data_IF_149606011619
#
_entry.id   IF_149606011619
#
_cell.length_a   1.000
_cell.length_b   1.000
_cell.length_c   1.000
_cell.angle_alpha   90.00
_cell.angle_beta   90.00
_cell.angle_gamma   90.00
#
_symmetry.space_group_name_H-M   'P 1'
#
loop_
_entity.id
_entity.type
_entity.pdbx_description
1 polymer ?
#
# COMPACT_ATOMS: atom_id res chain seq x y z
N UNK A 1 9.83 19.49 2.43
CA UNK A 1 10.44 17.76 2.61
C UNK A 1 10.10 17.13 1.98
N UNK A 2 10.78 15.98 1.32
CA UNK A 2 10.65 14.88 1.42
C UNK A 2 10.03 14.28 2.54
N UNK A 3 9.38 13.49 2.78
CA UNK A 3 8.58 12.93 3.61
C UNK A 3 9.63 11.62 3.92
N UNK A 4 10.34 11.38 4.57
CA UNK A 4 11.48 10.51 4.73
C UNK A 4 10.96 8.84 4.92
N UNK A 5 11.71 8.29 4.84
CA UNK A 5 11.22 7.26 4.23
C UNK A 5 10.78 6.33 5.59
N UNK A 6 9.11 6.45 5.85
CA UNK A 6 8.26 6.06 7.02
C UNK A 6 8.85 4.76 7.41
N UNK A 7 9.44 4.62 8.90
CA UNK A 7 9.61 3.67 9.98
C UNK A 7 9.42 2.58 9.48
N UNK A 8 9.57 1.50 9.25
CA UNK A 8 8.81 -0.22 9.10
C UNK A 8 7.76 0.12 10.19
N UNK A 9 6.41 -0.78 9.54
CA UNK A 9 5.06 -0.85 9.89
C UNK A 9 5.40 -1.56 11.49
N UNK A 10 4.58 -0.74 12.06
CA UNK A 10 4.94 -0.96 13.58
C UNK A 10 3.35 -2.19 13.31
N UNK A 11 3.68 -3.60 14.15
CA UNK A 11 3.01 -4.98 14.30
C UNK A 11 1.83 -4.36 15.44
N UNK A 12 0.49 -4.51 15.57
CA UNK A 12 -0.25 -5.20 16.44
C UNK A 12 -1.07 -6.64 16.41
N UNK A 13 -1.36 -6.75 17.13
CA UNK A 13 -1.87 -7.80 17.77
C UNK A 13 -3.55 -8.18 16.84
N UNK A 14 -3.88 -9.19 15.66
CA UNK A 14 -4.93 -8.99 15.09
C UNK A 14 -5.05 -7.89 14.66
N UNK A 15 -3.93 -7.61 13.89
CA UNK A 15 -4.05 -5.88 13.02
C UNK A 15 -3.29 -6.35 12.05
N UNK A 16 -3.42 -5.67 10.49
CA UNK A 16 -2.48 -5.53 10.07
C UNK A 16 -1.91 -4.13 9.51
N UNK A 17 -0.69 -3.59 9.98
CA UNK A 17 -0.52 -2.62 9.65
C UNK A 17 0.45 -2.01 7.86
N UNK A 18 -0.10 -1.01 7.81
CA UNK A 18 0.51 -1.16 6.21
C UNK A 18 1.19 -0.03 6.20
N UNK A 19 2.31 0.69 5.61
CA UNK A 19 2.68 1.60 4.77
C UNK A 19 3.00 1.57 3.10
N UNK A 20 3.40 2.19 2.53
CA UNK A 20 3.82 1.90 1.21
C UNK A 20 4.87 1.15 0.71
N UNK A 21 5.64 0.85 2.08
CA UNK A 21 6.97 -0.65 1.21
C UNK A 21 7.05 -1.44 2.62
N UNK A 22 6.08 -1.71 3.67
CA UNK A 22 5.79 -2.25 4.70
C UNK A 22 4.63 -2.69 4.84
N UNK A 23 4.38 -3.72 5.69
CA UNK A 23 3.63 -4.51 6.13
C UNK A 23 3.86 -5.54 7.36
N UNK A 24 3.41 -4.61 8.66
CA UNK A 24 3.40 -5.88 9.28
C UNK A 24 1.76 -6.54 9.91
N UNK A 25 1.69 -7.71 9.90
CA UNK A 25 0.63 -8.75 10.11
C UNK A 25 0.58 -9.59 11.57
N UNK A 26 -0.08 -9.21 12.52
CA UNK A 26 0.12 -10.44 13.58
C UNK A 26 -1.52 -11.12 13.59
N UNK A 27 -1.04 -12.05 13.63
CA UNK A 27 -2.47 -13.05 13.98
C UNK A 27 -2.49 -14.11 14.79
N UNK A 28 -3.48 -14.48 15.15
CA UNK A 28 -3.92 -15.54 16.24
C UNK A 28 -4.40 -16.53 15.35
N UNK A 29 -3.67 -17.60 15.09
CA UNK A 29 -4.45 -18.90 14.15
C UNK A 29 -4.80 -19.56 15.26
N UNK A 30 -5.77 -20.51 14.73
CA UNK A 30 -6.41 -21.73 15.91
C UNK A 30 -6.53 -23.02 15.06
N UNK A 31 -6.03 -23.95 15.77
CA UNK A 31 -5.82 -25.58 15.17
C UNK A 31 -6.96 -26.18 16.23
N UNK A 32 -8.12 -26.83 14.83
CA UNK A 32 -8.84 -28.53 15.90
C UNK A 32 -8.15 -29.45 15.33
N UNK A 33 -7.85 -30.19 16.53
CA UNK A 33 -7.59 -31.69 16.52
C UNK A 33 -8.28 -32.61 16.10
N UNK A 34 -8.08 -33.06 15.24
CA UNK A 34 -9.51 -34.02 15.30
C UNK A 34 -8.76 -35.86 14.95
N UNK A 35 -9.62 -36.55 15.25
CA UNK A 35 -9.31 -37.82 15.28
C UNK A 35 -10.45 -38.99 14.59
N UNK A 36 -10.45 -39.94 14.05
CA UNK A 36 -11.45 -40.55 13.44
C UNK A 36 -11.68 -42.00 14.65
N UNK A 37 -12.73 -41.69 15.37
CA UNK A 37 -12.99 -42.74 16.48
C UNK A 37 -14.41 -43.82 15.47
N UNK A 38 -14.12 -44.96 15.85
CA UNK A 38 -15.32 -45.40 14.79
C UNK A 38 -15.98 -45.00 13.68
N UNK A 39 -15.00 -44.87 12.41
CA UNK A 39 -14.96 -44.35 11.65
C UNK A 39 -15.49 -42.66 11.24
N UNK A 40 -15.93 -42.22 11.99
CA UNK A 40 -16.30 -40.89 12.91
C UNK A 40 -15.38 -39.32 13.15
N UNK A 41 -14.67 -38.92 12.42
CA UNK A 41 -14.08 -37.36 12.54
C UNK A 41 -14.80 -36.85 14.28
N UNK A 42 -13.92 -36.99 15.07
CA UNK A 42 -14.25 -35.90 16.49
C UNK A 42 -12.80 -35.39 17.10
N UNK A 43 -13.56 -33.91 17.40
CA UNK A 43 -12.56 -32.99 18.11
C UNK A 43 -12.31 -33.55 19.10
N UNK A 44 -11.10 -33.61 19.26
CA UNK A 44 -10.41 -34.11 20.50
C UNK A 44 -9.63 -33.22 21.63
N UNK A 45 -8.70 -32.04 20.59
CA UNK A 45 -8.25 -30.68 21.58
C UNK A 45 -8.29 -29.98 20.69
N UNK A 46 -7.07 -29.11 20.59
CA UNK A 46 -7.01 -27.78 20.00
C UNK A 46 -5.76 -27.15 20.32
N UNK A 47 -5.29 -26.38 19.60
CA UNK A 47 -4.19 -25.86 19.72
C UNK A 47 -3.94 -23.93 18.78
N UNK A 48 -3.83 -23.22 19.65
CA UNK A 48 -3.75 -21.82 19.59
C UNK A 48 -2.65 -21.08 19.70
N UNK A 49 -1.58 -20.28 18.88
CA UNK A 49 -0.69 -19.15 18.64
C UNK A 49 -1.00 -18.23 17.76
N UNK A 50 0.16 -17.34 17.72
CA UNK A 50 0.46 -16.30 16.64
C UNK A 50 0.92 -16.69 15.38
N UNK A 51 0.88 -16.20 14.49
CA UNK A 51 1.99 -15.53 13.24
C UNK A 51 2.22 -14.48 13.62
N UNK A 52 3.62 -13.75 13.26
CA UNK A 52 3.77 -12.36 13.30
C UNK A 52 4.45 -12.11 11.98
N UNK A 53 4.08 -11.51 10.92
CA UNK A 53 4.74 -11.38 9.71
C UNK A 53 5.20 -10.05 9.41
N UNK A 54 6.46 -9.59 8.96
CA UNK A 54 7.11 -8.50 8.71
C UNK A 54 7.42 -8.33 7.17
N UNK A 55 7.02 -7.58 6.39
CA UNK A 55 7.81 -7.50 5.12
C UNK A 55 7.78 -6.12 4.55
N UNK A 56 9.10 -6.10 3.90
CA UNK A 56 9.84 -4.58 3.36
C UNK A 56 9.55 -4.88 2.20
N UNK A 57 8.84 -4.52 1.24
CA UNK A 57 8.97 -4.30 -0.27
C UNK A 57 10.56 -2.86 -0.45
N UNK A 58 10.98 -3.19 -1.34
CA UNK A 58 11.77 -2.05 -2.30
C UNK A 58 11.28 -1.11 -3.10
N UNK A 59 11.73 0.19 -3.03
CA UNK A 59 11.40 0.99 -4.03
C UNK A 59 12.58 0.72 -5.12
N UNK A 60 13.79 0.26 -5.04
CA UNK A 60 14.50 0.03 -5.60
C UNK A 60 14.98 -1.78 -6.54
N UNK A 61 14.45 -2.43 -5.83
CA UNK A 61 14.26 -3.67 -6.74
C UNK A 61 12.91 -4.29 -6.59
N UNK A 62 13.08 -4.90 -7.23
CA UNK A 62 11.52 -6.08 -7.80
C UNK A 62 11.45 -7.44 -6.64
N UNK A 63 12.98 -7.42 -6.48
CA UNK A 63 13.21 -8.58 -4.83
C UNK A 63 13.70 -8.09 -3.48
N UNK A 64 12.86 -8.61 -2.81
CA UNK A 64 12.27 -8.61 -1.18
C UNK A 64 12.64 -9.75 -0.39
N UNK A 65 12.68 -9.44 0.51
CA UNK A 65 12.09 -10.39 1.82
C UNK A 65 11.33 -10.16 3.01
N UNK A 66 11.12 -11.25 3.75
CA UNK A 66 9.96 -10.72 4.96
C UNK A 66 10.03 -12.36 5.96
N UNK A 67 10.28 -12.06 7.01
CA UNK A 67 10.18 -12.40 8.61
C UNK A 67 9.29 -12.79 8.86
N UNK A 68 8.56 -14.15 9.97
CA UNK A 68 8.07 -14.71 10.36
C UNK A 68 8.35 -15.32 11.96
N UNK A 69 7.54 -14.97 12.47
CA UNK A 69 7.91 -15.53 13.77
C UNK A 69 6.16 -16.68 13.95
N UNK A 70 6.55 -17.63 15.00
CA UNK A 70 5.49 -18.57 15.11
C UNK A 70 5.81 -18.47 16.79
N UNK A 71 4.36 -18.25 17.65
CA UNK A 71 4.67 -18.52 18.80
C UNK A 71 4.07 -19.74 19.35
N UNK A 72 5.08 -20.23 20.54
CA UNK A 72 4.72 -21.46 20.96
C UNK A 72 2.94 -21.44 21.02
N UNK A 73 2.44 -22.31 20.92
CA UNK A 73 0.54 -22.71 21.15
C UNK A 73 0.44 -23.04 22.49
N UNK A 74 -0.91 -22.33 23.07
CA UNK A 74 -1.55 -22.85 23.78
C UNK A 74 -2.49 -23.64 23.83
N UNK A 75 -2.46 -25.21 24.27
CA UNK A 75 -3.09 -26.49 24.03
C UNK A 75 -4.68 -26.91 24.71
N UNK A 76 -5.31 -27.77 24.29
CA UNK A 76 -6.44 -28.16 24.97
C UNK A 76 -6.70 -29.78 24.91
N UNK A 77 -6.55 -30.41 26.00
CA UNK A 77 -6.54 -32.23 25.76
C UNK A 77 -5.18 -32.07 24.75
N UNK A 78 -5.57 -33.31 23.65
CA UNK A 78 -5.02 -34.02 22.57
C UNK A 78 -4.51 -32.73 21.69
N UNK A 79 -4.26 -31.36 21.99
CA UNK A 79 -3.71 -30.48 21.45
C UNK A 79 -2.38 -30.57 21.03
N UNK A 80 -1.58 -30.98 22.00
CA UNK A 80 -0.11 -31.31 22.01
C UNK A 80 0.84 -31.80 20.66
N UNK A 81 1.81 -32.23 20.47
CA UNK A 81 2.92 -32.95 19.20
C UNK A 81 2.15 -32.62 17.99
N UNK A 82 1.41 -30.84 17.87
CA UNK A 82 1.37 -30.78 16.29
C UNK A 82 2.37 -30.17 15.68
N UNK A 83 2.83 -30.63 14.19
CA UNK A 83 4.03 -30.28 14.06
C UNK A 83 3.14 -29.21 12.41
N UNK A 84 4.06 -27.99 12.52
CA UNK A 84 3.54 -26.75 11.10
C UNK A 84 4.76 -26.86 9.97
N UNK A 85 3.99 -26.74 8.93
CA UNK A 85 4.93 -26.30 7.61
C UNK A 85 3.95 -24.90 7.75
N UNK A 86 5.00 -23.69 6.91
CA UNK A 86 4.49 -22.46 6.54
C UNK A 86 4.92 -22.59 4.84
N UNK A 87 4.11 -22.12 3.91
CA UNK A 87 4.13 -22.20 2.29
C UNK A 87 3.71 -20.85 2.06
N UNK A 88 4.47 -19.47 1.42
CA UNK A 88 3.91 -18.47 0.84
C UNK A 88 4.12 -18.78 -0.60
N UNK A 89 3.32 -18.08 -1.55
CA UNK A 89 2.91 -18.07 -2.79
C UNK A 89 2.73 -16.88 -3.45
N UNK A 90 3.33 -16.22 -4.68
CA UNK A 90 3.41 -15.01 -4.74
C UNK A 90 2.23 -15.02 -6.27
N UNK A 91 2.24 -13.85 -6.83
CA UNK A 91 1.60 -13.91 -7.87
C UNK A 91 2.33 -13.26 -9.04
N UNK A 92 2.05 -12.73 -10.26
CA UNK A 92 2.28 -11.33 -10.98
C UNK A 92 3.69 -11.32 -11.27
N UNK A 93 4.24 -12.76 -11.50
CA UNK A 93 5.32 -13.08 -12.26
C UNK A 93 7.05 -12.69 -10.92
N UNK A 94 6.29 -12.76 -9.78
CA UNK A 94 7.02 -13.39 -8.42
C UNK A 94 7.02 -14.23 -8.18
N UNK A 95 7.87 -15.19 -7.65
CA UNK A 95 8.25 -16.33 -7.40
C UNK A 95 8.21 -16.14 -5.04
N UNK A 96 7.92 -16.94 -4.86
CA UNK A 96 8.03 -16.95 -3.10
C UNK A 96 8.77 -17.84 -2.86
N UNK A 97 10.03 -17.75 -2.16
CA UNK A 97 10.72 -19.13 -1.60
C UNK A 97 10.44 -19.15 -0.20
N UNK A 98 10.02 -19.91 0.73
CA UNK A 98 9.99 -19.78 2.14
C UNK A 98 10.94 -20.96 2.72
N UNK A 99 11.62 -20.41 3.53
CA UNK A 99 13.05 -20.70 4.19
C UNK A 99 12.19 -21.53 6.11
N UNK A 100 11.73 -22.26 5.73
CA UNK A 100 11.02 -23.04 7.28
C UNK A 100 11.15 -24.44 7.08
N UNK A 101 12.14 -25.02 7.92
CA UNK A 101 11.32 -26.33 8.36
C UNK A 101 10.49 -26.81 9.09
N UNK A 102 9.53 -27.88 8.88
CA UNK A 102 8.73 -28.42 10.08
C UNK A 102 9.06 -28.40 11.12
N UNK A 103 8.22 -27.66 12.17
CA UNK A 103 8.68 -27.14 13.21
C UNK A 103 7.44 -27.84 14.00
N UNK A 104 7.59 -28.48 15.44
CA UNK A 104 6.24 -28.40 16.41
C UNK A 104 5.93 -27.14 17.45
N UNK A 105 4.77 -27.28 17.29
CA UNK A 105 4.21 -25.95 18.22
C UNK A 105 4.29 -25.78 19.40
N UNK A 106 4.97 -26.39 20.34
CA UNK A 106 5.11 -26.72 21.58
C UNK A 106 6.41 -25.40 21.56
N UNK A 107 7.25 -25.01 20.82
CA UNK A 107 8.22 -23.55 20.79
C UNK A 107 7.99 -22.60 20.21
N UNK A 108 8.24 -21.52 20.04
CA UNK A 108 8.42 -20.37 19.50
C UNK A 108 9.11 -20.73 18.40
N UNK A 109 8.64 -20.22 17.34
CA UNK A 109 9.87 -20.39 15.91
C UNK A 109 10.06 -19.14 14.48
N UNK A 110 11.07 -19.50 13.89
CA UNK A 110 11.19 -18.58 12.80
C UNK A 110 11.13 -18.75 11.75
N UNK A 111 10.94 -18.20 10.61
CA UNK A 111 11.06 -18.34 9.18
C UNK A 111 11.35 -17.13 8.49
N UNK A 112 11.68 -17.15 7.16
CA UNK A 112 11.77 -16.46 6.65
C UNK A 112 10.55 -16.86 4.70
N UNK A 113 10.83 -15.29 4.13
CA UNK A 113 10.23 -15.35 2.68
C UNK A 113 11.22 -14.80 2.10
N UNK A 114 11.57 -15.57 0.85
CA UNK A 114 12.64 -14.20 -0.21
C UNK A 114 11.97 -14.73 -1.19
N UNK A 115 11.32 -13.11 -2.01
CA UNK A 115 10.23 -12.98 -3.34
C UNK A 115 11.61 -12.44 -4.53
N UNK A 116 11.19 -13.07 -5.70
CA UNK A 116 11.95 -12.62 -6.33
C UNK A 116 11.14 -12.59 -8.14
N UNK A 117 11.13 -11.32 -8.37
CA UNK A 117 10.31 -10.97 -9.54
C UNK A 117 11.17 -11.24 -11.40
N UNK A 118 10.23 -11.63 -11.88
CA UNK A 118 11.03 -11.77 -13.08
C UNK A 118 11.17 -10.13 -13.52
N UNK A 119 11.79 -10.30 -14.81
CA UNK A 119 12.51 -8.44 -15.83
C UNK A 119 11.34 -8.53 -16.31
N UNK A 120 10.95 -6.76 -15.27
CA UNK A 120 9.85 -5.84 -15.51
C UNK A 120 10.83 -4.77 -17.02
N UNK A 121 10.01 -5.10 -17.65
CA UNK A 121 10.53 -4.04 -19.27
C UNK A 121 10.26 -2.48 -18.44
N UNK A 122 11.22 -1.77 -18.88
CA UNK A 122 10.51 -0.42 -18.76
C UNK A 122 9.55 0.33 -19.35
N UNK A 123 8.95 1.16 -18.46
CA UNK A 123 7.55 1.70 -19.21
C UNK A 123 6.41 0.93 -18.53
N UNK A 124 6.54 -0.90 -17.60
CA UNK A 124 5.31 -1.85 -17.34
C UNK A 124 5.35 -1.45 -15.76
N UNK A 125 4.09 -2.19 -16.00
CA UNK A 125 3.50 -2.24 -14.26
C UNK A 125 2.58 -3.58 -14.24
N UNK A 126 3.52 -4.25 -13.61
CA UNK A 126 2.38 -5.75 -13.23
C UNK A 126 1.32 -5.24 -12.89
N UNK A 127 0.79 -6.99 -12.70
CA UNK A 127 -0.58 -6.85 -11.98
C UNK A 127 -0.74 -6.28 -10.43
N UNK A 128 -1.58 -5.82 -9.52
CA UNK A 128 -1.61 -6.03 -8.00
C UNK A 128 -1.83 -7.47 -7.97
N UNK A 129 -1.31 -8.22 -6.58
CA UNK A 129 -1.24 -9.55 -6.11
C UNK A 129 -1.35 -9.03 -4.36
N UNK A 130 -1.35 -10.68 -4.17
CA UNK A 130 -0.91 -10.66 -2.99
C UNK A 130 -0.13 -11.97 -2.17
N UNK A 131 0.38 -11.92 -1.31
CA UNK A 131 1.47 -13.09 -1.09
C UNK A 131 -0.50 -14.14 -0.34
N UNK A 132 -0.03 -15.59 -0.37
CA UNK A 132 -0.97 -16.44 0.06
C UNK A 132 -0.26 -17.43 1.05
N UNK A 133 -0.24 -17.28 2.76
CA UNK A 133 0.53 -18.10 3.14
C UNK A 133 -0.34 -19.32 3.52
N UNK A 134 -0.02 -20.62 3.97
CA UNK A 134 -0.65 -21.71 4.09
C UNK A 134 0.61 -21.89 5.31
N UNK A 135 -0.49 -22.50 6.20
CA UNK A 135 -0.37 -23.17 7.34
C UNK A 135 -0.36 -25.05 7.34
N UNK A 136 0.27 -25.76 7.20
CA UNK A 136 0.21 -27.19 6.92
C UNK A 136 0.35 -27.30 8.96
N UNK A 137 -1.10 -28.65 9.23
CA UNK A 137 -0.41 -29.07 10.07
C UNK A 137 -0.46 -30.79 10.20
N UNK A 138 0.42 -31.44 10.86
CA UNK A 138 0.37 -32.97 11.05
C UNK A 138 0.69 -33.53 12.26
N UNK A 139 -0.33 -34.15 12.62
CA UNK A 139 0.04 -34.92 14.14
C UNK A 139 -0.11 -36.92 13.80
N UNK A 140 0.85 -37.60 14.47
CA UNK A 140 0.90 -38.83 14.08
C UNK A 140 -0.30 -39.45 14.69
N UNK A 141 -1.34 -39.98 14.01
CA UNK A 141 -2.66 -41.01 14.32
C UNK A 141 -4.14 -39.64 13.96
N UNK A 142 -3.94 -38.59 13.99
CA UNK A 142 -4.78 -37.57 13.36
C UNK A 142 -4.94 -36.72 12.06
N UNK A 143 -6.18 -36.26 11.65
CA UNK A 143 -6.82 -36.01 10.87
C UNK A 143 -5.91 -34.34 10.13
N UNK A 144 -4.59 -34.38 8.88
CA UNK A 144 -4.08 -33.50 8.53
C UNK A 144 -4.63 -32.26 8.90
N UNK A 145 -4.28 -31.05 8.81
CA UNK A 145 -5.45 -29.78 8.26
C UNK A 145 -4.47 -28.61 7.38
N UNK A 146 -5.01 -27.60 7.04
CA UNK A 146 -4.50 -26.36 7.16
C UNK A 146 -5.45 -25.13 7.38
N UNK A 147 -4.62 -24.07 7.56
CA UNK A 147 -5.36 -22.65 7.35
C UNK A 147 -4.32 -21.76 6.80
N UNK A 148 -4.72 -20.32 6.39
CA UNK A 148 -4.11 -19.47 5.89
C UNK A 148 -4.63 -18.26 5.28
N UNK A 149 -3.89 -17.18 5.12
CA UNK A 149 -4.00 -16.14 4.86
C UNK A 149 -3.42 -14.49 3.89
N UNK A 150 -3.86 -14.10 3.48
CA UNK A 150 -3.44 -12.91 2.50
C UNK A 150 -2.36 -11.75 3.13
N UNK A 151 -1.61 -11.74 2.72
CA UNK A 151 -0.81 -10.00 2.76
C UNK A 151 -1.88 -9.16 2.32
N UNK A 152 -1.02 -7.76 2.44
CA UNK A 152 -1.69 -6.57 2.00
C UNK A 152 -1.17 -6.53 0.54
N UNK A 153 -2.04 -6.22 -0.66
CA UNK A 153 -2.07 -5.95 -1.81
C UNK A 153 -0.84 -5.31 -2.20
N UNK A 154 0.37 -5.80 -3.00
CA UNK A 154 1.45 -5.16 -3.66
C UNK A 154 1.30 -5.41 -5.32
N UNK A 155 2.42 -4.37 -5.59
CA UNK A 155 2.66 -4.17 -7.25
C UNK A 155 3.77 -4.34 -7.17
N UNK A 156 4.47 -4.97 -8.37
CA UNK A 156 5.72 -4.21 -8.84
C UNK A 156 5.58 -3.42 -10.35
N UNK A 157 6.75 -2.60 -10.53
CA UNK A 157 6.51 -1.74 -11.89
C UNK A 157 8.14 -1.76 -12.30
N UNK A 158 8.74 -1.27 -13.16
CA UNK A 158 9.75 -1.18 -13.57
C UNK A 158 9.07 0.60 -14.70
N UNK A 159 7.68 1.71 -14.19
CA UNK A 159 7.44 2.94 -15.26
C UNK A 159 8.43 3.40 -15.00
N UNK A 160 8.93 3.89 -14.16
CA UNK A 160 9.82 5.27 -14.52
C UNK A 160 11.92 4.59 -14.50
N UNK A 161 12.02 3.64 -15.00
CA UNK A 161 13.13 3.01 -15.42
C UNK A 161 13.82 2.83 -14.14
N UNK A 162 13.51 2.71 -12.89
CA UNK A 162 13.91 1.86 -12.04
C UNK A 162 13.03 0.78 -11.44
N UNK A 163 13.33 -0.57 -11.10
CA UNK A 163 12.44 -1.69 -10.82
C UNK A 163 12.36 -1.40 -9.49
N UNK A 164 10.48 -1.24 -8.73
CA UNK A 164 10.47 -1.56 -7.39
C UNK A 164 9.28 -2.17 -7.34
N UNK A 165 8.73 -2.56 -5.92
CA UNK A 165 7.71 -2.77 -5.40
C UNK A 165 6.69 -1.80 -4.48
N UNK A 166 5.50 -1.59 -4.30
CA UNK A 166 4.66 -1.23 -3.38
C UNK A 166 3.68 -1.72 -2.80
N UNK A 167 3.20 -1.28 -1.87
CA UNK A 167 1.79 -1.82 -1.38
C UNK A 167 0.74 -0.66 -1.60
N UNK A 168 -0.42 -1.09 -2.18
CA UNK A 168 -1.34 -0.52 -2.96
C UNK A 168 -2.85 0.06 -1.93
N UNK A 169 -2.78 -0.96 -0.74
CA UNK A 169 -4.03 -1.10 -0.20
C UNK A 169 -3.80 0.49 0.82
N UNK A 170 -2.17 1.28 1.32
CA UNK A 170 -2.62 2.74 1.67
C UNK A 170 -2.22 3.48 0.93
N UNK A 171 -3.26 5.00 1.21
CA UNK A 171 -2.76 6.09 0.63
C UNK A 171 -1.62 6.53 1.47
N UNK A 172 -0.49 6.81 -0.30
CA UNK A 172 0.40 8.13 0.36
C UNK A 172 0.50 9.42 0.85
N UNK A 173 1.16 10.09 0.58
CA UNK A 173 1.01 11.81 0.72
C UNK A 173 2.14 12.81 0.12
N UNK A 174 1.78 13.60 -0.62
CA UNK A 174 2.49 14.31 -0.95
C UNK A 174 2.18 15.84 -0.53
N UNK A 175 3.19 16.13 -0.64
CA UNK A 175 3.29 17.80 0.36
C UNK A 175 3.82 19.31 -0.16
N UNK A 176 2.37 19.88 -0.11
CA UNK A 176 2.14 21.27 -1.01
C UNK A 176 3.30 22.48 -0.19
N UNK A 177 3.29 21.97 1.17
CA UNK A 177 3.34 22.82 2.56
C UNK A 177 4.73 23.77 2.18
N UNK A 178 4.24 24.87 2.08
CA UNK A 178 5.76 26.06 1.65
C UNK A 178 5.47 26.04 -0.21
N UNK A 179 4.63 25.53 -0.29
CA UNK A 179 3.86 26.04 -1.67
C UNK A 179 3.32 27.56 -1.95
N UNK A 180 3.52 28.79 -1.54
CA UNK A 180 2.70 29.72 -0.73
C UNK A 180 1.30 29.87 -1.37
N UNK A 181 1.24 30.14 -2.66
CA UNK A 181 -0.19 30.00 -3.17
C UNK A 181 -1.06 28.72 -3.40
N UNK A 182 -0.39 27.69 -3.50
CA UNK A 182 -0.95 26.71 -3.99
C UNK A 182 -1.39 25.96 -3.08
N UNK A 183 -0.56 25.46 -1.39
CA UNK A 183 -0.59 25.77 -0.28
C UNK A 183 -1.86 26.20 0.05
N UNK A 184 -1.96 27.57 0.23
CA UNK A 184 -2.87 28.28 0.49
C UNK A 184 -4.14 28.39 0.07
N UNK A 185 -4.61 27.83 -1.45
CA UNK A 185 -5.63 27.78 -2.11
C UNK A 185 -6.04 26.26 -1.50
N UNK A 186 -5.70 25.02 -1.54
CA UNK A 186 -6.02 24.01 -0.56
C UNK A 186 -6.19 24.30 0.60
N UNK A 187 -5.55 25.01 1.69
CA UNK A 187 -6.33 25.35 2.81
C UNK A 187 -7.68 26.17 2.83
N UNK A 188 -7.65 27.11 1.82
CA UNK A 188 -8.86 28.03 1.68
C UNK A 188 -10.08 26.83 1.37
N UNK A 189 -10.12 26.18 0.62
CA UNK A 189 -10.57 25.00 -0.03
C UNK A 189 -10.94 24.23 1.42
N UNK A 190 -10.05 23.90 2.09
CA UNK A 190 -10.81 22.57 3.17
C UNK A 190 -11.33 23.57 4.13
N UNK A 191 -11.40 24.75 4.24
CA UNK A 191 -11.76 25.71 4.94
C UNK A 191 -13.38 26.23 5.04
N UNK A 192 -13.42 26.06 3.65
CA UNK A 192 -14.95 25.78 3.35
C UNK A 192 -15.78 24.54 2.54
N UNK A 193 -14.86 23.68 3.15
CA UNK A 193 -15.74 22.40 3.02
C UNK A 193 -15.40 21.37 2.16
N UNK A 194 -14.40 21.82 1.09
CA UNK A 194 -13.74 21.14 0.24
C UNK A 194 -12.81 19.91 1.45
N UNK A 195 -12.98 18.64 1.00
CA UNK A 195 -12.67 17.05 1.71
C UNK A 195 -11.89 16.46 0.70
N UNK A 196 -11.82 16.31 -0.58
CA UNK A 196 -11.26 16.05 -1.29
C UNK A 196 -9.69 16.00 -1.45
N UNK A 197 -8.61 14.16 -0.93
CA UNK A 197 -7.44 14.70 -0.86
C UNK A 197 -6.85 15.36 0.52
N UNK A 198 -7.80 15.63 1.59
CA UNK A 198 -7.22 16.09 2.91
C UNK A 198 -6.76 14.89 3.85
N UNK A 199 -5.64 14.48 4.41
CA UNK A 199 -5.47 13.28 5.31
C UNK A 199 -6.02 13.05 6.77
N UNK A 200 -6.75 14.69 6.96
CA UNK A 200 -7.45 14.52 7.94
C UNK A 200 -8.56 14.19 8.05
N UNK A 201 -9.24 13.24 7.38
CA UNK A 201 -10.99 12.75 7.52
C UNK A 201 -11.52 12.97 5.85
N UNK A 202 -10.81 13.37 5.02
CA UNK A 202 -11.11 13.34 3.65
C UNK A 202 -10.83 11.92 2.92
N UNK A 203 -11.61 12.30 1.66
CA UNK A 203 -11.17 10.93 0.70
C UNK A 203 -10.41 11.23 0.16
N UNK A 204 -9.29 10.05 -0.45
CA UNK A 204 -7.93 10.19 -0.99
C UNK A 204 -8.42 10.68 -2.67
N UNK A 205 -7.48 11.53 -3.34
CA UNK A 205 -7.55 11.35 -4.57
C UNK A 205 -6.56 10.12 -5.31
N UNK A 206 -7.31 10.12 -6.12
CA UNK A 206 -6.39 9.31 -7.70
C UNK A 206 -5.65 9.29 -8.47
N UNK A 207 -4.64 8.74 -8.12
CA UNK A 207 -3.15 9.35 -9.51
C UNK A 207 -3.66 8.60 -10.84
N UNK A 208 -3.80 9.58 -11.89
CA UNK A 208 -4.25 9.33 -13.58
C UNK A 208 -3.04 9.25 -14.18
N UNK A 209 -2.58 8.39 -15.39
CA UNK A 209 -1.73 8.92 -15.51
C UNK A 209 -1.91 8.63 -17.17
N UNK A 210 -3.18 8.73 -17.49
CA UNK A 210 -3.78 9.10 -18.88
C UNK A 210 -3.10 11.01 -18.99
N UNK A 211 -1.91 10.76 -20.22
CA UNK A 211 -1.69 12.12 -20.26
C UNK A 211 -3.00 13.03 -21.49
N UNK A 212 -3.83 12.34 -21.82
CA UNK A 212 -4.98 12.65 -22.74
C UNK A 212 -5.79 13.51 -22.16
N UNK A 213 -6.43 12.50 -21.07
CA UNK A 213 -7.42 13.13 -19.76
C UNK A 213 -6.69 13.88 -18.37
N UNK A 214 -5.47 14.22 -18.65
CA UNK A 214 -5.15 15.02 -17.87
C UNK A 214 -5.01 16.54 -18.63
N UNK A 215 -4.47 16.52 -19.68
CA UNK A 215 -4.82 17.92 -20.45
C UNK A 215 -6.49 17.94 -20.68
N UNK A 216 -7.28 16.97 -20.48
CA UNK A 216 -8.76 17.83 -20.59
C UNK A 216 -8.97 18.41 -19.43
N UNK A 217 -9.06 17.33 -18.34
CA UNK A 217 -8.73 18.37 -17.17
C UNK A 217 -8.64 19.41 -16.72
N UNK A 218 -7.38 20.00 -16.99
CA UNK A 218 -6.63 20.58 -17.36
C UNK A 218 -7.09 21.81 -18.21
N UNK A 219 -7.38 21.79 -19.49
CA UNK A 219 -8.34 22.47 -20.19
C UNK A 219 -9.40 22.85 -19.80
N UNK A 220 -10.40 21.82 -19.18
CA UNK A 220 -11.86 22.24 -18.51
C UNK A 220 -11.66 23.44 -17.16
N UNK A 221 -10.48 23.59 -17.00
CA UNK A 221 -10.44 24.44 -15.58
C UNK A 221 -10.04 25.75 -16.22
N UNK A 222 -8.42 25.32 -16.76
CA UNK A 222 -7.33 26.14 -17.16
C UNK A 222 -7.66 26.93 -18.32
N UNK A 223 -8.17 25.79 -19.35
CA UNK A 223 -8.37 26.40 -21.13
C UNK A 223 -8.67 28.01 -21.12
N UNK A 224 -8.29 28.81 -21.92
CA UNK A 224 -8.43 29.98 -22.02
C UNK A 224 -9.04 31.16 -21.07
N UNK A 225 -8.48 30.57 -19.75
CA UNK A 225 -8.24 31.81 -18.80
C UNK A 225 -6.96 32.93 -19.14
N UNK A 226 -7.37 33.78 -18.66
CA UNK A 226 -5.81 34.59 -18.29
C UNK A 226 -5.71 35.50 -17.19
N UNK A 227 -4.91 35.01 -16.36
CA UNK A 227 -4.80 35.70 -15.35
C UNK A 227 -5.29 37.46 -15.15
N UNK A 228 -6.16 37.79 -13.71
CA UNK A 228 -6.61 38.80 -14.08
C UNK A 228 -5.47 40.12 -13.87
N UNK A 229 -5.68 41.39 -13.88
CA UNK A 229 -5.17 42.13 -13.76
C UNK A 229 -3.89 42.78 -12.69
N UNK A 230 -4.58 42.31 -11.97
CA UNK A 230 -4.03 42.62 -10.24
C UNK A 230 -2.89 41.22 -10.20
N UNK A 231 -3.39 39.70 -10.34
CA UNK A 231 -2.43 38.56 -10.49
C UNK A 231 -1.70 38.95 -11.00
N UNK A 232 -1.71 39.29 -12.54
CA UNK A 232 -0.16 39.20 -13.62
C UNK A 232 0.77 40.57 -12.76
N UNK A 233 0.10 41.79 -12.40
CA UNK A 233 1.13 42.48 -11.98
C UNK A 233 2.17 42.00 -11.03
N UNK A 234 1.34 41.46 -9.85
CA UNK A 234 2.66 40.56 -8.74
C UNK A 234 2.98 39.21 -9.32
N UNK A 235 2.99 39.25 -10.98
CA UNK A 235 3.57 38.08 -11.58
C UNK A 235 2.98 36.56 -11.42
N UNK A 236 1.92 36.46 -11.08
CA UNK A 236 1.02 35.15 -10.96
C UNK A 236 0.01 35.50 -11.94
N UNK A 237 0.48 34.21 -13.15
CA UNK A 237 0.45 33.97 -14.61
C UNK A 237 -0.31 32.95 -14.77
N UNK A 238 -0.11 31.85 -13.84
CA UNK A 238 -0.19 30.54 -14.11
C UNK A 238 -1.30 29.74 -13.60
N UNK A 239 -2.18 29.20 -13.90
CA UNK A 239 -3.42 28.58 -13.52
C UNK A 239 -3.10 27.06 -12.89
N UNK A 240 -3.34 27.33 -11.58
CA UNK A 240 -3.32 26.28 -10.80
C UNK A 240 -4.71 25.41 -10.59
N UNK A 241 -4.90 24.13 -10.35
CA UNK A 241 -5.91 23.78 -9.91
C UNK A 241 -6.37 22.20 -8.87
N UNK A 242 -6.92 23.00 -8.10
CA UNK A 242 -7.20 21.29 -7.38
C UNK A 242 -8.67 20.90 -6.99
N UNK A 243 -8.72 19.70 -7.36
CA UNK A 243 -8.01 18.77 -7.26
C UNK A 243 -7.13 18.50 -8.54
N UNK A 244 -5.83 17.88 -8.57
CA UNK A 244 -5.20 17.83 -9.50
C UNK A 244 -5.23 17.30 -10.97
N UNK A 245 -5.38 18.33 -12.25
CA UNK A 245 -5.51 17.71 -12.92
C UNK A 245 -5.07 16.25 -13.54
N UNK A 246 -3.57 15.85 -13.20
CA UNK A 246 -3.15 14.36 -13.12
C UNK A 246 -3.87 13.35 -11.96
N UNK A 247 -5.22 13.97 -11.57
CA UNK A 247 -6.04 12.91 -10.34
C UNK A 247 -7.22 12.66 -11.46
N UNK A 248 -7.98 11.39 -11.27
CA UNK A 248 -9.52 10.96 -11.76
C UNK A 248 -10.61 12.15 -11.14
N UNK A 249 -10.04 12.65 -10.06
CA UNK A 249 -11.16 13.88 -9.67
C UNK A 249 -10.61 15.36 -10.12
N UNK A 250 -10.13 15.92 -10.74
CA UNK A 250 -9.48 16.71 -11.68
C UNK A 250 -10.46 17.03 -12.16
N UNK A 251 -10.40 18.44 -12.80
CA UNK A 251 -11.04 18.57 -13.72
C UNK A 251 -12.55 19.48 -13.37
N UNK A 252 -13.29 19.53 -14.10
CA UNK A 252 -15.02 19.66 -13.32
C UNK A 252 -15.69 18.61 -12.64
N UNK A 253 -15.02 17.05 -12.47
CA UNK A 253 -15.80 15.79 -11.85
C UNK A 253 -16.00 16.05 -10.63
N UNK A 254 -16.16 16.79 -9.77
CA UNK A 254 -16.27 17.07 -8.34
C UNK A 254 -16.84 18.28 -8.29
N UNK A 255 -18.01 18.76 -7.52
CA UNK A 255 -18.84 19.92 -7.52
C UNK A 255 -17.75 20.89 -7.18
N UNK A 256 -18.47 22.34 -8.05
CA UNK A 256 -17.37 23.61 -7.26
C UNK A 256 -17.09 23.51 -6.15
N UNK A 257 -18.11 23.12 -5.03
CA UNK A 257 -17.27 23.19 -3.34
C UNK A 257 -16.12 22.99 -2.83
N UNK A 258 -16.07 21.40 -4.12
CA UNK A 258 -14.58 20.75 -3.83
C UNK A 258 -13.54 20.69 -4.84
N UNK A 259 -13.48 22.01 -5.07
CA UNK A 259 -12.18 22.33 -6.78
C UNK A 259 -12.15 23.74 -5.74
N UNK A 260 -10.63 23.83 -6.08
CA UNK A 260 -10.02 25.37 -6.32
C UNK A 260 -9.08 25.73 -7.46
N UNK A 261 -9.14 27.03 -8.26
CA UNK A 261 -8.19 27.70 -8.60
C UNK A 261 -7.56 28.86 -8.31
N UNK A 262 -5.75 28.43 -8.42
CA UNK A 262 -5.29 29.63 -7.93
C UNK A 262 -4.59 30.13 -9.18
N UNK A 263 -4.34 31.16 -9.17
CA UNK A 263 -3.15 31.80 -9.97
C UNK A 263 -1.71 31.68 -9.52
N UNK A 264 -0.47 31.23 -9.68
CA UNK A 264 0.65 31.12 -9.12
C UNK A 264 1.49 31.26 -10.34
N UNK A 265 2.62 32.18 -9.45
CA UNK A 265 4.19 32.24 -9.99
C UNK A 265 4.45 30.96 -10.91
N UNK A 266 4.95 31.13 -12.64
CA UNK A 266 5.21 30.52 -13.14
C UNK A 266 6.33 29.35 -12.01
N UNK A 267 7.45 30.10 -11.35
CA UNK A 267 8.15 29.22 -10.44
C UNK A 267 7.96 28.16 -9.55
N UNK A 268 6.54 28.58 -8.93
CA UNK A 268 5.67 27.90 -8.20
C UNK A 268 5.25 26.99 -9.00
N UNK A 269 4.48 26.99 -9.68
CA UNK A 269 4.12 25.90 -11.10
C UNK A 269 5.04 24.82 -11.00
N UNK A 270 5.75 25.43 -11.45
CA UNK A 270 7.03 24.37 -11.68
C UNK A 270 7.74 23.57 -10.44
N UNK A 271 7.99 24.27 -9.17
CA UNK A 271 7.93 23.56 -8.06
C UNK A 271 6.92 22.88 -7.78
N UNK A 272 5.84 22.99 -7.54
CA UNK A 272 4.51 21.79 -7.55
C UNK A 272 4.96 20.24 -8.35
N UNK A 273 5.04 20.54 -9.89
CA UNK A 273 5.58 20.02 -10.99
C UNK A 273 6.60 18.70 -10.11
N UNK A 274 7.88 19.47 -10.08
CA UNK A 274 9.31 18.90 -9.81
C UNK A 274 8.82 18.14 -8.24
N UNK A 275 8.08 18.28 -7.18
CA UNK A 275 7.52 18.19 -5.86
C UNK A 275 6.81 16.67 -6.31
N UNK A 276 5.54 16.74 -7.11
CA UNK A 276 4.68 15.47 -7.31
C UNK A 276 5.78 14.54 -7.95
N UNK A 277 6.50 14.91 -9.22
CA UNK A 277 7.49 14.03 -9.54
C UNK A 277 8.34 13.44 -8.66
N UNK A 278 9.01 14.19 -7.81
CA UNK A 278 9.99 13.83 -6.65
C UNK A 278 9.26 12.85 -5.91
N UNK A 279 8.21 13.19 -5.66
CA UNK A 279 7.48 12.26 -4.74
C UNK A 279 6.96 11.05 -5.41
N UNK A 280 6.30 11.08 -6.48
CA UNK A 280 5.74 9.96 -7.42
C UNK A 280 6.58 9.17 -7.78
N UNK A 281 7.50 9.18 -8.15
CA UNK A 281 8.93 8.17 -8.92
C UNK A 281 9.51 6.93 -7.62
N UNK A 282 10.14 7.73 -6.94
CA UNK A 282 10.21 6.59 -5.40
C UNK A 282 9.39 6.09 -4.72
N UNK A 283 8.26 6.60 -4.68
CA UNK A 283 7.00 6.37 -3.88
C UNK A 283 5.94 5.22 -5.45
N UNK A 284 6.53 4.74 -6.40
CA UNK A 284 6.02 4.08 -7.53
C UNK A 284 4.36 4.10 -7.44
N UNK A 285 4.08 5.21 -7.24
CA UNK A 285 2.63 5.70 -7.31
C UNK A 285 2.66 5.46 -8.90
N UNK A 286 1.21 4.72 -9.28
CA UNK A 286 0.76 4.42 -10.86
C UNK A 286 -1.12 5.06 -10.60
N UNK A 287 -1.37 4.37 -11.39
CA UNK A 287 -2.80 4.73 -11.73
C UNK A 287 -3.77 4.08 -10.82
N UNK A 288 -4.42 4.65 -10.54
CA UNK A 288 -5.64 4.26 -9.22
C UNK A 288 -4.87 4.33 -7.84
N UNK A 289 -3.90 4.22 -7.94
CA UNK A 289 -3.25 4.74 -6.35
C UNK A 289 -3.52 6.14 -5.53
N UNK A 290 -4.37 5.32 -4.58
CA UNK A 290 -4.77 6.46 -3.53
C UNK A 290 -3.77 7.34 -2.89
N UNK A 291 -4.29 8.73 -3.23
CA UNK A 291 -2.79 9.61 -2.55
C UNK A 291 -3.63 10.65 -1.49
N UNK A 292 -3.16 11.45 -0.51
CA UNK A 292 -4.07 12.60 0.41
C UNK A 292 -2.45 13.82 -0.14
N UNK A 293 -3.20 14.87 -0.07
CA UNK A 293 -2.36 15.90 -0.35
C UNK A 293 -2.32 16.82 1.28
N UNK A 294 -0.63 16.98 1.72
CA UNK A 294 -0.35 18.09 2.73
C UNK A 294 -0.21 19.24 2.25
N UNK A 295 -1.40 20.02 2.97
CA UNK A 295 -0.72 21.62 2.59
C UNK A 295 -1.31 22.15 4.17
#
# INVERSE_FOLDING_TARGET
>A
MAVTPKANATCKINTISINRFSECEWVTLRVNVIRVINGVPRQVGTATFTARHSMTLNSKSADWGEKFQLSKASTTREGKGITVTVTATAGNGTSAKTHYSPHLLDAASSGSVTYTTGAIRKGRINGKTQTRYTFGFTKPGYVPGSTGYKSATWRCDNYYGTSGCAMTDQPTAVSMVSIPWIDDGIRTLRAHGGHYGDPNGGKPLHWMINTKKKNDNRRAVCGGRTAPPDMKRVGRTYCDEYPFASTYEGGTKLPASQRETTWVSPNENNTQGARITNWRRPMHVMDNDPFYVVA
#
